data_IF_466898470873
#
_entry.id   IF_466898470873
#
_cell.length_a   1.000
_cell.length_b   1.000
_cell.length_c   1.000
_cell.angle_alpha   90.00
_cell.angle_beta   90.00
_cell.angle_gamma   90.00
#
_symmetry.space_group_name_H-M   'P 1'
#
loop_
_entity.id
_entity.type
_entity.pdbx_description
1 polymer ?
#
# COMPACT_ATOMS: atom_id res chain seq x y z
N UNK A 1 45.01 -4.14 47.53
CA UNK A 1 43.81 -4.90 47.15
C UNK A 1 43.64 -5.70 45.40
N UNK A 2 43.48 -6.77 45.24
CA UNK A 2 43.90 -7.80 43.94
C UNK A 2 42.14 -7.22 43.21
N UNK A 3 42.22 -6.42 42.54
CA UNK A 3 40.65 -6.36 42.05
C UNK A 3 40.60 -7.54 41.26
N UNK A 4 39.04 -8.67 41.30
CA UNK A 4 38.77 -10.02 40.39
C UNK A 4 37.63 -9.33 39.46
N UNK A 5 37.44 -9.58 38.33
CA UNK A 5 36.03 -9.54 37.14
C UNK A 5 35.14 -9.98 37.89
N UNK A 6 34.16 -9.17 38.47
CA UNK A 6 32.52 -10.01 38.73
C UNK A 6 32.05 -10.56 37.50
N UNK A 7 32.15 -12.29 37.20
CA UNK A 7 31.56 -12.81 36.48
C UNK A 7 30.35 -13.09 36.20
N UNK A 8 29.75 -13.18 37.41
CA UNK A 8 27.73 -12.74 37.40
C UNK A 8 27.17 -11.91 37.72
N UNK A 9 26.99 -11.08 37.11
CA UNK A 9 25.60 -10.19 37.62
C UNK A 9 24.20 -10.18 37.82
N UNK A 10 23.75 -9.84 38.73
CA UNK A 10 22.27 -10.52 39.51
C UNK A 10 21.36 -9.88 38.05
N UNK A 11 20.46 -10.81 37.56
CA UNK A 11 19.23 -10.31 36.75
C UNK A 11 18.72 -8.64 37.19
N UNK A 12 19.23 -7.77 36.07
CA UNK A 12 18.62 -6.44 36.33
C UNK A 12 16.78 -6.78 36.39
N UNK A 13 16.50 -6.20 37.33
CA UNK A 13 14.79 -6.44 37.70
C UNK A 13 14.56 -4.55 37.36
N UNK A 14 13.45 -4.04 36.38
CA UNK A 14 12.73 -3.14 36.52
C UNK A 14 12.50 -2.82 37.71
N UNK A 15 12.35 -1.14 37.62
CA UNK A 15 11.51 -0.64 39.28
C UNK A 15 10.07 -0.82 39.06
N UNK A 16 9.27 -1.30 39.90
CA UNK A 16 7.60 -1.39 40.21
C UNK A 16 7.09 0.21 40.04
N UNK A 17 5.59 0.06 39.84
CA UNK A 17 5.04 0.73 39.70
C UNK A 17 5.54 1.93 40.98
N UNK A 18 5.43 1.19 42.05
CA UNK A 18 5.73 1.91 43.49
C UNK A 18 6.86 2.49 43.62
N UNK A 19 7.95 1.75 43.01
CA UNK A 19 9.42 2.72 43.23
C UNK A 19 9.59 3.78 42.51
N UNK A 20 8.85 3.84 41.21
CA UNK A 20 9.06 4.94 40.63
C UNK A 20 8.42 6.02 41.29
N UNK A 21 7.10 5.72 41.76
CA UNK A 21 6.46 7.26 42.08
C UNK A 21 7.49 7.26 43.76
N UNK A 22 8.22 6.20 44.28
CA UNK A 22 8.24 7.39 45.35
C UNK A 22 9.45 8.00 44.73
N UNK A 23 10.42 7.78 43.66
CA UNK A 23 11.60 8.14 43.11
C UNK A 23 11.56 8.79 41.62
N UNK A 24 10.65 9.62 41.59
CA UNK A 24 10.35 10.39 40.78
C UNK A 24 11.62 10.68 39.76
N UNK A 25 12.66 10.97 40.23
CA UNK A 25 13.89 11.00 39.67
C UNK A 25 14.85 9.94 38.93
N UNK A 26 14.21 8.88 39.25
CA UNK A 26 14.69 7.28 38.35
C UNK A 26 14.53 7.41 37.46
N UNK A 27 13.11 7.87 36.73
CA UNK A 27 13.30 8.07 35.40
C UNK A 27 13.91 9.38 35.02
N UNK A 28 14.40 10.45 34.96
CA UNK A 28 15.26 11.56 34.78
C UNK A 28 16.53 11.22 34.43
N UNK A 29 16.99 10.55 34.50
CA UNK A 29 18.38 9.98 34.96
C UNK A 29 18.66 9.12 33.67
N UNK A 30 19.31 9.37 32.70
CA UNK A 30 20.39 8.76 31.62
C UNK A 30 21.20 7.83 32.48
N UNK A 31 21.46 6.51 32.01
CA UNK A 31 22.30 6.24 32.65
C UNK A 31 24.15 6.71 32.07
N UNK A 32 25.18 6.72 32.91
CA UNK A 32 26.51 7.29 32.74
C UNK A 32 26.99 7.00 31.68
N UNK A 33 26.49 5.47 31.19
CA UNK A 33 27.28 5.04 29.88
C UNK A 33 27.09 5.74 28.77
N UNK A 34 25.73 6.32 28.91
CA UNK A 34 25.10 6.91 27.42
C UNK A 34 25.60 8.08 27.61
N UNK A 35 25.54 8.73 28.90
CA UNK A 35 26.05 10.30 28.68
C UNK A 35 27.27 10.75 27.96
N UNK A 36 28.34 9.81 27.82
CA UNK A 36 29.56 10.29 26.87
C UNK A 36 29.26 9.70 25.54
N UNK A 37 28.45 8.91 25.24
CA UNK A 37 28.27 8.41 23.82
C UNK A 37 27.38 9.44 22.59
N UNK A 38 26.51 10.23 23.70
CA UNK A 38 25.80 11.10 22.11
C UNK A 38 26.23 12.01 21.80
N UNK A 39 27.67 12.22 21.72
CA UNK A 39 28.35 12.88 20.68
C UNK A 39 29.24 12.06 19.79
N UNK A 40 29.17 10.59 20.05
CA UNK A 40 29.84 10.17 18.69
C UNK A 40 28.47 9.02 18.15
N UNK A 41 27.21 9.28 18.31
CA UNK A 41 26.50 8.91 17.52
C UNK A 41 25.86 9.77 16.68
N UNK A 42 25.66 11.07 16.71
CA UNK A 42 25.40 12.03 15.97
C UNK A 42 26.58 12.17 14.65
N UNK A 43 27.42 11.91 14.58
CA UNK A 43 28.51 11.77 13.05
C UNK A 43 28.21 10.51 12.16
N UNK A 44 27.63 9.13 12.16
CA UNK A 44 27.31 8.51 11.33
C UNK A 44 26.36 8.08 10.12
N UNK A 45 25.33 9.45 10.42
CA UNK A 45 24.12 9.53 9.36
C UNK A 45 24.03 10.59 8.16
N UNK A 46 25.42 10.74 7.47
CA UNK A 46 25.63 11.47 6.71
C UNK A 46 26.31 11.60 5.66
N UNK A 47 26.77 10.22 5.67
CA UNK A 47 27.96 10.23 4.30
C UNK A 47 27.75 8.81 3.02
N UNK A 48 26.34 8.51 2.93
CA UNK A 48 26.39 7.46 1.86
C UNK A 48 25.07 7.46 0.84
N UNK A 49 25.56 9.12 0.44
CA UNK A 49 23.99 9.54 -0.27
C UNK A 49 24.76 9.81 -1.46
N UNK A 50 25.69 9.15 -2.67
CA UNK A 50 26.32 9.33 -3.90
C UNK A 50 26.95 7.75 -4.24
N UNK A 51 26.58 8.21 -5.79
CA UNK A 51 26.93 6.68 -6.41
C UNK A 51 25.81 5.51 -6.88
N UNK A 52 24.73 6.06 -7.31
CA UNK A 52 24.70 5.13 -8.66
C UNK A 52 23.37 5.43 -9.40
N UNK A 53 24.34 6.51 -10.29
CA UNK A 53 22.73 6.86 -11.76
C UNK A 53 23.62 5.98 -12.61
N UNK A 54 22.96 5.24 -14.11
CA UNK A 54 22.78 4.88 -15.08
C UNK A 54 22.89 3.64 -15.79
N UNK A 55 22.17 2.71 -16.42
CA UNK A 55 22.25 1.73 -17.37
C UNK A 55 20.87 1.51 -17.40
N UNK A 56 19.74 1.61 -18.38
CA UNK A 56 19.77 2.24 -19.90
C UNK A 56 19.56 0.73 -20.82
N UNK A 57 18.42 0.79 -21.11
CA UNK A 57 17.93 -0.86 -22.56
C UNK A 57 18.15 -2.16 -21.95
N UNK A 58 16.86 -2.86 -22.78
CA UNK A 58 16.08 -2.41 -23.58
C UNK A 58 14.53 -3.76 -23.05
N UNK A 59 13.55 -3.73 -24.15
CA UNK A 59 12.45 -4.08 -24.41
C UNK A 59 12.23 -5.69 -24.42
N UNK A 60 11.42 -6.99 -24.47
CA UNK A 60 10.76 -7.41 -26.03
C UNK A 60 9.48 -7.98 -25.13
N UNK A 61 8.61 -7.57 -26.19
CA UNK A 61 7.10 -7.87 -25.70
C UNK A 61 7.03 -9.36 -25.89
N UNK A 62 6.59 -10.30 -25.50
CA UNK A 62 5.26 -11.35 -25.99
C UNK A 62 4.07 -11.93 -25.45
N UNK A 63 3.62 -11.26 -27.20
CA UNK A 63 2.02 -11.53 -27.63
C UNK A 63 2.18 -13.24 -27.35
N UNK A 64 1.16 -13.73 -26.84
CA UNK A 64 0.51 -14.81 -26.82
C UNK A 64 -1.03 -14.84 -27.22
N UNK A 65 -1.60 -15.30 -28.34
CA UNK A 65 -2.89 -14.84 -28.34
C UNK A 65 -3.07 -16.53 -28.71
N UNK A 66 -4.72 -16.46 -27.80
CA UNK A 66 -5.49 -17.86 -27.71
C UNK A 66 -6.52 -18.26 -27.28
N UNK A 67 -7.48 -17.62 -27.84
CA UNK A 67 -9.07 -17.38 -28.00
C UNK A 67 -9.60 -16.45 -28.32
N UNK A 68 -10.64 -16.76 -28.75
CA UNK A 68 -11.62 -14.47 -28.92
C UNK A 68 -11.90 -14.58 -27.75
N UNK A 69 -11.60 -13.90 -26.47
CA UNK A 69 -12.11 -13.07 -25.20
C UNK A 69 -12.23 -11.94 -26.28
N UNK A 70 -13.59 -11.53 -26.89
CA UNK A 70 -13.59 -10.28 -26.94
C UNK A 70 -13.61 -8.95 -25.68
N UNK A 71 -13.67 -9.18 -24.83
CA UNK A 71 -13.49 -8.44 -23.87
C UNK A 71 -12.05 -7.69 -23.30
N UNK A 72 -12.21 -6.80 -22.87
CA UNK A 72 -10.89 -6.20 -22.50
C UNK A 72 -10.73 -6.07 -21.27
N UNK A 73 -8.86 -5.89 -20.94
CA UNK A 73 -8.50 -5.64 -19.86
C UNK A 73 -8.36 -4.50 -19.78
N UNK A 74 -9.04 -3.60 -19.26
CA UNK A 74 -8.40 -1.27 -19.32
C UNK A 74 -6.63 -1.45 -18.84
N UNK A 75 -6.01 -0.49 -19.59
CA UNK A 75 -5.35 -0.13 -18.79
C UNK A 75 -4.95 0.48 -17.67
N UNK A 76 -4.12 0.50 -16.75
CA UNK A 76 -4.12 1.07 -15.34
C UNK A 76 -3.75 2.36 -15.14
N UNK A 77 -4.58 3.26 -14.88
CA UNK A 77 -4.83 4.76 -14.74
C UNK A 77 -3.58 4.89 -12.98
N UNK A 78 -2.61 5.77 -13.54
CA UNK A 78 -2.10 5.34 -12.10
C UNK A 78 -1.69 7.20 -11.53
N UNK A 79 -2.67 7.24 -10.51
CA UNK A 79 -2.69 8.01 -9.60
C UNK A 79 -1.78 7.62 -8.24
N UNK A 80 -1.43 8.81 -7.63
CA UNK A 80 -0.73 8.79 -6.16
C UNK A 80 0.79 7.79 -6.13
N UNK A 81 1.39 7.17 -5.77
CA UNK A 81 2.28 6.04 -4.98
C UNK A 81 1.71 4.97 -5.06
N UNK A 82 0.81 4.65 -4.55
CA UNK A 82 0.25 3.31 -4.29
C UNK A 82 1.05 2.72 -3.23
N UNK A 83 1.65 3.31 -2.32
CA UNK A 83 2.00 2.82 -1.07
C UNK A 83 1.93 3.33 0.08
N UNK A 84 1.75 2.24 0.98
CA UNK A 84 1.37 2.42 2.32
C UNK A 84 1.79 1.66 3.60
N UNK A 85 2.16 2.44 4.98
CA UNK A 85 2.18 1.79 5.80
C UNK A 85 1.46 1.58 7.29
N UNK A 86 1.37 1.03 7.94
CA UNK A 86 0.92 0.78 9.01
C UNK A 86 2.04 -0.18 10.63
N UNK A 87 2.26 0.68 11.41
CA UNK A 87 2.62 0.07 12.72
C UNK A 87 3.17 0.92 13.84
N UNK A 88 3.85 -0.15 14.53
CA UNK A 88 4.36 0.79 16.18
C UNK A 88 4.85 2.01 16.57
N UNK A 89 4.92 2.36 15.71
CA UNK A 89 5.13 4.05 15.62
C UNK A 89 4.78 4.94 13.97
N UNK A 90 3.52 4.38 14.16
CA UNK A 90 2.64 5.23 12.78
C UNK A 90 2.55 6.88 13.52
N UNK A 91 3.64 7.86 13.14
CA UNK A 91 3.18 9.30 12.97
C UNK A 91 2.15 10.00 12.32
N UNK A 92 1.82 9.24 11.64
CA UNK A 92 0.34 9.44 10.50
C UNK A 92 -1.07 8.41 10.36
N UNK A 93 -1.83 8.37 10.66
CA UNK A 93 -3.08 7.19 11.03
C UNK A 93 -2.76 6.60 9.39
N UNK A 94 -2.96 5.33 9.46
CA UNK A 94 -3.29 5.01 8.28
C UNK A 94 -4.80 5.38 7.80
N UNK A 95 -4.64 6.01 6.69
CA UNK A 95 -6.24 6.39 5.82
C UNK A 95 -6.77 5.48 4.88
N UNK A 96 -6.65 4.20 4.51
CA UNK A 96 -7.02 3.32 3.58
C UNK A 96 -8.31 3.47 3.41
N UNK A 97 -8.73 3.22 2.39
CA UNK A 97 -10.21 3.04 1.72
C UNK A 97 -10.71 2.07 2.16
N UNK A 98 -11.97 1.66 2.47
CA UNK A 98 -12.38 0.81 2.08
C UNK A 98 -13.19 0.48 0.94
N UNK A 99 -13.31 -0.94 0.61
CA UNK A 99 -13.53 -1.76 -0.57
C UNK A 99 -15.18 -0.29 -0.65
N UNK A 100 -16.55 -0.29 0.07
CA UNK A 100 -17.52 0.16 0.23
C UNK A 100 -17.13 2.35 -0.21
N UNK A 101 -15.98 2.79 0.53
CA UNK A 101 -15.83 3.87 0.26
C UNK A 101 -15.02 3.59 -1.30
N UNK A 102 -14.99 3.37 -1.86
CA UNK A 102 -13.98 2.89 -2.78
C UNK A 102 -14.83 3.03 -4.04
N UNK A 103 -16.20 1.92 -3.83
CA UNK A 103 -16.94 1.54 -4.60
C UNK A 103 -17.66 2.55 -4.45
N UNK A 104 -18.14 3.09 -3.77
CA UNK A 104 -19.01 4.37 -3.43
C UNK A 104 -18.54 6.05 -4.44
N UNK A 105 -17.36 5.86 -4.27
CA UNK A 105 -16.62 6.96 -5.03
C UNK A 105 -16.22 6.56 -6.80
N UNK A 106 -15.87 5.53 -6.59
CA UNK A 106 -16.06 4.65 -8.20
C UNK A 106 -17.38 4.65 -9.40
N UNK A 107 -18.24 4.47 -8.33
CA UNK A 107 -19.88 3.91 -8.51
C UNK A 107 -20.48 5.83 -8.81
N UNK A 108 -20.40 6.86 -8.17
CA UNK A 108 -20.62 8.03 -8.31
C UNK A 108 -19.57 8.87 -9.74
N UNK A 109 -18.74 8.25 -9.63
CA UNK A 109 -17.99 8.59 -11.17
C UNK A 109 -18.60 7.94 -12.10
N UNK A 110 -18.38 6.62 -12.04
CA UNK A 110 -19.46 5.71 -13.32
C UNK A 110 -20.88 6.25 -13.96
N UNK A 111 -21.69 6.43 -12.73
CA UNK A 111 -22.94 7.04 -12.80
C UNK A 111 -23.19 8.53 -13.49
N UNK A 112 -22.47 9.24 -13.75
CA UNK A 112 -22.09 10.35 -14.60
C UNK A 112 -22.19 10.02 -16.20
N UNK A 113 -21.63 8.92 -16.32
CA UNK A 113 -21.47 8.45 -17.48
C UNK A 113 -22.34 7.33 -18.09
N UNK A 114 -23.96 7.92 -17.58
CA UNK A 114 -24.42 6.35 -17.26
C UNK A 114 -24.34 4.81 -17.31
N UNK A 115 -23.56 4.45 -16.62
CA UNK A 115 -22.98 3.18 -16.10
C UNK A 115 -23.85 2.97 -14.71
N UNK A 116 -24.01 1.69 -14.57
CA UNK A 116 -25.06 1.69 -13.09
C UNK A 116 -24.15 0.55 -12.54
N UNK A 117 -23.08 0.54 -11.63
CA UNK A 117 -22.56 -0.75 -11.54
C UNK A 117 -23.25 -1.40 -10.14
N UNK A 118 -23.29 -2.56 -10.02
CA UNK A 118 -24.06 -3.33 -8.66
C UNK A 118 -22.65 -3.90 -8.22
N UNK A 119 -22.98 -4.08 -6.56
CA UNK A 119 -21.98 -5.61 -6.43
C UNK A 119 -22.07 -6.86 -6.25
N UNK A 120 -23.18 -7.31 -6.92
CA UNK A 120 -23.33 -8.49 -7.57
C UNK A 120 -22.23 -8.81 -9.08
N UNK A 121 -21.18 -8.98 -8.90
CA UNK A 121 -20.13 -8.95 -9.80
C UNK A 121 -20.19 -10.54 -10.48
N UNK A 122 -19.33 -10.82 -11.84
CA UNK A 122 -19.21 -12.22 -11.77
C UNK A 122 -17.87 -12.56 -11.33
N UNK A 123 -17.45 -14.07 -11.74
CA UNK A 123 -16.14 -14.35 -10.96
C UNK A 123 -15.16 -14.57 -12.26
N UNK A 124 -13.67 -14.12 -12.16
CA UNK A 124 -12.79 -14.64 -13.58
C UNK A 124 -12.61 -15.85 -12.23
N UNK A 125 -12.60 -17.14 -13.54
CA UNK A 125 -11.68 -18.08 -13.01
C UNK A 125 -10.47 -18.28 -13.40
N UNK A 126 -9.42 -18.83 -12.47
CA UNK A 126 -8.17 -19.36 -12.94
C UNK A 126 -6.95 -18.21 -13.64
N UNK A 127 -7.46 -16.93 -12.51
CA UNK A 127 -6.85 -16.03 -13.31
C UNK A 127 -5.24 -15.96 -12.56
N UNK A 128 -4.29 -14.94 -13.05
CA UNK A 128 -2.87 -14.51 -12.44
C UNK A 128 -3.31 -14.01 -11.32
N UNK A 129 -3.33 -14.00 -10.00
CA UNK A 129 -3.54 -12.95 -8.86
C UNK A 129 -1.92 -12.13 -8.11
N UNK A 130 -1.63 -11.36 -7.55
CA UNK A 130 -0.94 -10.96 -7.31
C UNK A 130 -0.19 -12.04 -6.05
N UNK A 131 0.98 -11.85 -5.57
CA UNK A 131 1.24 -12.71 -4.56
C UNK A 131 2.26 -11.64 -3.47
N UNK A 132 1.60 -10.93 -2.71
CA UNK A 132 2.14 -9.94 -1.98
C UNK A 132 2.66 -10.07 -0.41
N UNK A 133 3.62 -9.53 0.12
CA UNK A 133 4.01 -9.88 1.09
C UNK A 133 4.29 -8.39 1.96
N UNK A 134 3.40 -8.06 3.11
CA UNK A 134 3.46 -7.46 4.14
C UNK A 134 4.80 -7.46 4.60
N UNK A 135 5.84 -7.99 4.65
CA UNK A 135 6.98 -7.87 5.59
C UNK A 135 7.85 -7.99 4.56
N UNK A 136 8.08 -6.97 3.66
CA UNK A 136 8.87 -6.97 2.79
C UNK A 136 10.64 -6.44 3.22
N UNK A 137 11.82 -6.45 2.17
CA UNK A 137 12.80 -5.94 2.51
C UNK A 137 13.24 -5.55 0.71
N UNK A 138 14.25 -4.16 0.82
CA UNK A 138 14.32 -3.33 -0.61
C UNK A 138 15.05 -4.68 -1.26
N UNK A 139 15.36 -5.61 -1.05
CA UNK A 139 16.28 -6.62 -1.74
C UNK A 139 15.05 -7.96 -2.48
N UNK A 140 14.03 -8.15 -2.48
CA UNK A 140 13.23 -8.95 -3.22
C UNK A 140 12.44 -7.64 -3.88
N UNK A 141 12.47 -8.54 -5.44
CA UNK A 141 11.10 -7.79 -6.52
C UNK A 141 9.97 -8.70 -6.04
N UNK A 142 8.80 -7.60 -5.67
CA UNK A 142 7.24 -7.98 -5.21
C UNK A 142 6.79 -7.62 -6.50
N UNK A 143 6.81 -9.22 -7.39
CA UNK A 143 6.52 -9.29 -8.84
C UNK A 143 6.04 -10.96 -8.26
N UNK A 144 6.06 -11.57 -7.32
CA UNK A 144 4.90 -13.05 -7.37
C UNK A 144 3.93 -12.75 -7.84
N UNK A 145 3.25 -14.11 -7.97
CA UNK A 145 2.38 -14.24 -8.55
C UNK A 145 1.51 -15.85 -8.04
N UNK A 146 0.31 -15.64 -8.22
CA UNK A 146 -0.08 -17.11 -7.47
C UNK A 146 -1.60 -17.18 -8.27
N UNK A 147 -2.15 -18.51 -8.95
CA UNK A 147 -2.94 -18.68 -9.75
C UNK A 147 -4.33 -18.69 -8.39
N UNK A 148 -5.50 -18.44 -9.23
CA UNK A 148 -7.11 -17.97 -8.37
C UNK A 148 -7.78 -17.85 -8.62
N UNK A 149 -9.13 -17.72 -8.20
CA UNK A 149 -10.52 -17.08 -9.15
C UNK A 149 -10.65 -15.71 -8.00
N UNK A 150 -11.46 -14.61 -8.93
CA UNK A 150 -11.19 -13.51 -8.47
C UNK A 150 -12.62 -13.26 -8.56
N UNK A 151 -13.39 -12.92 -7.58
CA UNK A 151 -14.70 -11.96 -7.67
C UNK A 151 -14.57 -10.78 -7.84
N UNK A 152 -15.43 -9.81 -9.05
CA UNK A 152 -15.07 -8.70 -8.88
C UNK A 152 -15.70 -7.96 -7.85
N UNK A 153 -15.17 -6.52 -7.96
CA UNK A 153 -16.20 -5.71 -6.85
C UNK A 153 -17.49 -5.13 -7.00
N UNK A 154 -17.42 -5.15 -8.79
CA UNK A 154 -18.84 -4.02 -9.40
C UNK A 154 -19.08 -4.15 -10.79
N UNK A 155 -20.05 -4.37 -11.47
CA UNK A 155 -20.61 -4.91 -12.72
C UNK A 155 -21.77 -3.73 -12.73
N UNK A 156 -21.49 -3.87 -14.70
CA UNK A 156 -23.03 -3.14 -15.27
C UNK A 156 -23.09 -4.06 -16.16
N UNK A 157 -24.30 -4.90 -16.36
CA UNK A 157 -24.32 -5.87 -17.24
C UNK A 157 -24.71 -5.54 -18.42
N UNK A 158 -25.44 -4.39 -18.34
CA UNK A 158 -26.03 -3.37 -19.67
C UNK A 158 -25.05 -3.34 -20.71
N UNK A 159 -23.94 -2.51 -19.96
CA UNK A 159 -23.01 -1.87 -20.45
C UNK A 159 -21.64 -3.12 -20.89
N UNK A 160 -21.37 -3.97 -19.87
CA UNK A 160 -20.63 -5.10 -19.86
C UNK A 160 -19.47 -4.47 -19.35
N UNK A 161 -19.28 -3.70 -18.63
CA UNK A 161 -18.20 -3.47 -17.46
C UNK A 161 -18.34 -3.50 -16.33
N UNK A 162 -16.72 -3.80 -15.98
CA UNK A 162 -17.15 -4.42 -14.61
C UNK A 162 -15.50 -3.83 -13.95
N UNK A 163 -15.36 -3.59 -12.71
CA UNK A 163 -14.04 -3.07 -12.05
C UNK A 163 -13.71 -4.32 -11.00
N UNK A 164 -12.06 -4.17 -10.86
CA UNK A 164 -11.78 -4.31 -9.10
C UNK A 164 -10.93 -3.70 -8.47
N UNK A 165 -11.19 -3.56 -7.32
CA UNK A 165 -10.20 -2.66 -6.70
C UNK A 165 -9.36 -2.76 -5.87
N UNK A 166 -8.19 -3.03 -5.97
CA UNK A 166 -7.42 -3.79 -4.88
C UNK A 166 -7.09 -2.79 -3.49
N UNK A 167 -7.77 -3.40 -2.44
CA UNK A 167 -8.30 -3.12 -1.51
C UNK A 167 -6.82 -3.04 -0.57
N UNK A 168 -7.12 -3.03 0.70
CA UNK A 168 -5.96 -3.36 1.74
C UNK A 168 -6.40 -5.21 2.11
N UNK A 169 -7.28 -5.11 2.20
CA UNK A 169 -7.88 -6.38 2.35
C UNK A 169 -7.72 -7.47 1.24
N UNK A 170 -7.70 -7.15 0.23
CA UNK A 170 -7.10 -7.91 -0.73
C UNK A 170 -5.32 -8.04 -1.24
N UNK A 171 -4.56 -7.15 -0.56
CA UNK A 171 -3.31 -7.56 -0.15
C UNK A 171 -3.26 -7.97 1.20
N UNK A 172 -3.81 -8.22 1.76
CA UNK A 172 -3.65 -9.40 2.96
C UNK A 172 -4.05 -10.81 2.45
N UNK A 173 -5.04 -10.82 1.94
CA UNK A 173 -5.61 -12.20 1.57
C UNK A 173 -5.11 -12.82 0.11
N UNK A 174 -4.19 -11.70 -0.16
CA UNK A 174 -2.97 -12.34 -1.55
C UNK A 174 -1.42 -12.66 -0.89
N UNK A 175 -1.76 -12.39 0.65
CA UNK A 175 0.02 -12.54 1.26
C UNK A 175 0.44 -13.99 1.27
N UNK A 176 1.70 -13.83 0.91
CA UNK A 176 2.40 -15.56 0.82
C UNK A 176 2.65 -15.62 2.16
N UNK A 177 3.69 -16.46 2.26
CA UNK A 177 4.40 -17.06 3.77
C UNK A 177 5.63 -15.93 3.31
N UNK A 178 6.15 -14.86 4.36
CA UNK A 178 7.08 -14.51 4.73
C UNK A 178 7.86 -15.10 5.98
N UNK A 179 8.99 -14.80 5.72
CA UNK A 179 10.20 -15.69 6.44
C UNK A 179 10.40 -14.58 7.62
N UNK A 180 9.56 -13.50 7.55
CA UNK A 180 10.16 -11.97 8.50
C UNK A 180 9.10 -11.86 9.10
N UNK A 181 8.90 -11.70 9.90
CA UNK A 181 8.01 -10.61 11.05
C UNK A 181 7.89 -9.45 11.45
N UNK A 182 7.21 -8.25 11.28
CA UNK A 182 7.83 -7.13 11.66
C UNK A 182 6.70 -6.18 12.56
N UNK A 183 6.89 -5.14 13.55
CA UNK A 183 5.81 -4.65 14.11
C UNK A 183 5.47 -3.68 12.88
N UNK A 184 5.84 -2.95 11.69
CA UNK A 184 5.18 -2.33 10.23
C UNK A 184 4.83 -3.61 9.36
N UNK A 185 3.67 -3.21 8.57
CA UNK A 185 3.13 -3.69 7.57
C UNK A 185 3.51 -3.04 6.48
N UNK A 186 3.78 -3.32 4.82
CA UNK A 186 3.52 -2.21 3.90
C UNK A 186 2.94 -2.91 2.71
N UNK A 187 2.45 -2.05 2.68
CA UNK A 187 1.15 -2.20 1.56
C UNK A 187 1.41 -1.76 0.25
N UNK A 188 1.23 -2.33 -1.19
CA UNK A 188 2.36 -1.83 -1.98
C UNK A 188 0.97 -1.85 -3.27
N UNK A 189 -0.34 -1.41 -3.29
CA UNK A 189 -1.04 -1.51 -4.19
C UNK A 189 -0.87 -1.18 -5.40
N UNK A 190 -0.06 -0.48 -5.91
CA UNK A 190 0.33 -0.16 -6.99
C UNK A 190 0.95 -1.41 -7.86
N UNK A 191 1.26 -1.92 -7.70
CA UNK A 191 2.27 -3.27 -7.57
C UNK A 191 1.35 -4.18 -8.15
N UNK A 192 0.40 -4.65 -6.88
CA UNK A 192 -0.22 -5.29 -6.80
C UNK A 192 -1.12 -5.38 -8.00
N UNK A 193 -2.12 -3.99 -8.14
CA UNK A 193 -2.69 -4.04 -9.48
C UNK A 193 -2.11 -3.70 -10.84
N UNK A 194 -0.92 -3.74 -10.82
CA UNK A 194 0.14 -4.05 -12.03
C UNK A 194 -0.02 -5.66 -12.42
N UNK A 195 0.62 -6.18 -11.94
CA UNK A 195 0.16 -7.48 -12.01
C UNK A 195 -1.28 -8.44 -12.04
N UNK A 196 -2.22 -7.75 -11.20
CA UNK A 196 -3.82 -7.75 -11.90
C UNK A 196 -4.17 -7.29 -12.89
N UNK A 197 -3.86 -6.82 -13.09
CA UNK A 197 -4.58 -5.78 -14.76
C UNK A 197 -3.44 -6.70 -15.66
N UNK A 198 -2.70 -7.03 -15.49
CA UNK A 198 -2.18 -8.46 -16.29
C UNK A 198 -2.66 -9.40 -16.45
N UNK A 199 -2.87 -10.20 -15.59
CA UNK A 199 -3.53 -11.76 -15.15
C UNK A 199 -4.60 -11.72 -15.46
N UNK A 200 -5.35 -10.76 -15.59
CA UNK A 200 -6.57 -10.57 -16.10
C UNK A 200 -7.03 -10.49 -17.27
N UNK A 201 -5.86 -10.27 -18.62
CA UNK A 201 -6.18 -9.91 -19.35
C UNK A 201 -6.03 -11.14 -20.50
N UNK A 202 -7.36 -11.17 -21.45
CA UNK A 202 -7.71 -12.26 -21.93
C UNK A 202 -8.21 -12.96 -21.28
N UNK A 203 -9.15 -13.06 -20.33
CA UNK A 203 -10.03 -13.52 -19.04
C UNK A 203 -11.33 -12.63 -18.46
N UNK A 204 -11.08 -11.90 -19.64
CA UNK A 204 -12.60 -10.94 -19.36
C UNK A 204 -13.65 -11.79 -19.85
N UNK A 205 -13.78 -12.22 -20.72
CA UNK A 205 -15.18 -12.44 -21.29
C UNK A 205 -15.50 -11.99 -22.14
N UNK A 206 -16.68 -11.40 -22.25
CA UNK A 206 -17.38 -10.00 -23.08
C UNK A 206 -17.03 -8.87 -22.28
N UNK A 207 -16.24 -8.85 -21.35
CA UNK A 207 -16.53 -8.06 -20.54
C UNK A 207 -15.43 -7.12 -20.49
N UNK A 208 -15.42 -5.78 -20.46
CA UNK A 208 -14.24 -4.44 -20.19
C UNK A 208 -14.29 -4.74 -18.60
N UNK A 209 -13.24 -4.70 -18.10
CA UNK A 209 -12.60 -4.87 -16.92
C UNK A 209 -11.48 -3.77 -16.39
N UNK A 210 -12.05 -2.73 -15.75
CA UNK A 210 -11.21 -1.76 -15.12
C UNK A 210 -10.09 -2.47 -13.72
N UNK A 211 -8.69 -2.11 -13.07
CA UNK A 211 -8.79 -2.42 -12.16
C UNK A 211 -8.03 -1.25 -11.48
N UNK A 212 -9.01 -0.95 -10.29
CA UNK A 212 -8.35 0.60 -9.65
C UNK A 212 -7.67 0.09 -8.19
N UNK A 213 -7.13 1.14 -7.79
CA UNK A 213 -6.25 0.56 -6.56
C UNK A 213 -5.84 1.32 -5.61
N UNK A 214 -5.89 1.62 -4.04
CA UNK A 214 -5.82 2.82 -3.76
C UNK A 214 -4.67 3.53 -3.41
N UNK A 215 -4.69 4.66 -4.17
CA UNK A 215 -3.55 5.59 -4.83
C UNK A 215 -2.87 5.68 -3.46
N UNK A 216 -2.83 5.70 -2.45
CA UNK A 216 -1.64 5.91 -0.94
C UNK A 216 -0.41 6.25 -1.69
N UNK A 217 0.08 7.44 -0.59
CA UNK A 217 1.28 8.12 -0.76
C UNK A 217 1.88 7.56 0.42
N UNK A 218 3.64 7.85 0.24
CA UNK A 218 4.66 7.90 0.59
C UNK A 218 4.38 8.61 1.57
N UNK A 219 4.99 8.58 3.11
CA UNK A 219 4.91 9.43 4.34
C UNK A 219 5.64 10.73 4.25
N UNK A 220 6.90 10.48 3.54
CA UNK A 220 7.90 11.92 2.99
C UNK A 220 7.40 12.65 1.81
N UNK A 221 5.94 12.27 1.48
CA UNK A 221 5.66 13.31 0.21
C UNK A 221 5.13 14.38 0.71
N UNK A 222 5.30 15.40 -0.19
CA UNK A 222 4.91 16.80 0.69
C UNK A 222 3.96 16.78 0.94
N UNK A 223 2.32 16.62 0.13
CA UNK A 223 1.30 16.80 0.55
C UNK A 223 0.74 15.72 2.20
N UNK A 224 1.75 14.86 2.33
CA UNK A 224 1.32 14.00 3.15
C UNK A 224 2.19 14.68 5.00
N UNK A 225 3.15 15.47 4.68
CA UNK A 225 3.83 16.19 5.28
C UNK A 225 2.97 17.26 5.99
N UNK A 226 2.60 18.42 4.84
CA UNK A 226 1.74 19.17 5.34
C UNK A 226 0.70 18.88 6.13
N UNK A 227 -0.22 17.68 5.54
CA UNK A 227 -1.04 17.33 6.51
C UNK A 227 -0.87 17.29 7.68
N UNK A 228 0.33 16.27 7.78
CA UNK A 228 0.97 15.77 9.22
C UNK A 228 1.37 17.57 9.75
N UNK A 229 2.22 18.19 9.31
CA UNK A 229 2.23 19.29 10.23
C UNK A 229 1.54 20.04 10.56
N UNK A 230 0.18 20.56 9.64
CA UNK A 230 -1.08 21.35 10.08
C UNK A 230 -1.95 20.80 10.56
N UNK A 231 -1.88 19.56 11.23
CA UNK A 231 -2.70 18.66 11.97
C UNK A 231 -2.20 17.86 13.29
N UNK A 232 -0.96 18.70 13.24
CA UNK A 232 -0.28 17.50 14.30
C UNK A 232 -0.98 16.84 15.69
N UNK A 233 -2.17 17.67 16.26
CA UNK A 233 -2.61 17.04 17.59
C UNK A 233 -3.97 16.32 17.42
N UNK A 234 -4.38 16.31 16.28
CA UNK A 234 -5.47 15.78 16.04
C UNK A 234 -5.48 14.35 14.69
N UNK A 235 -5.18 13.68 14.75
CA UNK A 235 -5.51 12.76 14.22
C UNK A 235 -6.60 12.02 13.47
N UNK A 236 -7.70 12.44 13.68
CA UNK A 236 -9.27 11.99 12.62
C UNK A 236 -9.44 13.40 11.77
N UNK A 237 -8.94 14.91 11.95
CA UNK A 237 -8.71 15.36 10.86
C UNK A 237 -7.48 14.78 10.09
N UNK A 238 -6.56 14.57 10.82
CA UNK A 238 -5.16 14.04 9.90
C UNK A 238 -5.59 12.80 9.01
N UNK A 239 -6.33 11.80 9.67
CA UNK A 239 -6.98 10.87 8.70
C UNK A 239 -8.28 11.32 7.56
N UNK A 240 -9.10 12.01 7.87
CA UNK A 240 -10.11 12.75 6.97
C UNK A 240 -9.34 13.35 5.50
N UNK A 241 -8.53 14.14 5.92
CA UNK A 241 -7.83 14.91 5.13
C UNK A 241 -6.66 13.98 3.89
N UNK A 242 -6.28 12.67 4.58
CA UNK A 242 -5.99 11.89 3.60
C UNK A 242 -6.72 11.13 2.98
N UNK A 243 -7.83 10.74 3.39
CA UNK A 243 -8.45 10.29 3.28
C UNK A 243 -9.35 10.88 1.64
N UNK A 244 -9.51 12.54 1.89
CA UNK A 244 -10.28 13.10 0.92
C UNK A 244 -8.98 13.35 -0.33
N UNK A 245 -7.76 13.18 0.24
CA UNK A 245 -7.00 13.40 -0.87
C UNK A 245 -6.91 11.71 -1.56
N UNK A 246 -6.78 11.05 -1.13
CA UNK A 246 -6.69 9.44 -1.36
C UNK A 246 -7.97 9.15 -2.54
N UNK A 247 -9.51 9.50 -2.06
CA UNK A 247 -10.74 9.79 -2.85
C UNK A 247 -10.18 10.65 -3.89
N UNK A 248 -9.78 11.47 -4.15
CA UNK A 248 -9.70 12.54 -5.10
C UNK A 248 -8.65 11.47 -6.52
N UNK A 249 -7.39 11.15 -5.73
CA UNK A 249 -6.71 10.10 -7.04
C UNK A 249 -7.29 9.30 -7.17
N UNK A 250 -8.20 8.27 -6.51
CA UNK A 250 -8.78 7.20 -6.62
C UNK A 250 -10.20 7.89 -8.19
N UNK A 251 -10.92 9.00 -8.26
CA UNK A 251 -11.76 10.02 -9.08
C UNK A 251 -10.90 9.52 -10.20
N UNK A 252 -9.70 10.56 -10.20
CA UNK A 252 -9.08 10.45 -11.42
C UNK A 252 -8.33 9.17 -12.10
N UNK A 253 -8.35 8.21 -11.52
CA UNK A 253 -8.23 7.25 -12.16
C UNK A 253 -9.56 6.64 -12.81
N UNK A 254 -10.89 6.96 -12.08
CA UNK A 254 -11.69 6.35 -12.64
C UNK A 254 -12.29 7.55 -14.00
N UNK A 255 -11.77 8.62 -13.79
CA UNK A 255 -12.47 9.50 -15.18
C UNK A 255 -11.08 9.18 -16.20
N UNK A 256 -10.25 9.18 -16.03
CA UNK A 256 -8.82 8.62 -17.30
C UNK A 256 -9.30 6.99 -17.65
N UNK A 257 -10.07 6.39 -17.00
CA UNK A 257 -10.80 4.98 -17.45
C UNK A 257 -12.30 5.60 -18.15
N UNK A 258 -12.80 6.27 -17.79
CA UNK A 258 -14.36 6.69 -18.43
C UNK A 258 -13.76 7.49 -19.93
N UNK A 259 -12.46 7.80 -19.56
CA UNK A 259 -12.26 8.87 -21.12
C UNK A 259 -11.47 8.10 -22.35
N UNK A 260 -11.05 6.87 -21.36
CA UNK A 260 -10.30 5.91 -22.44
C UNK A 260 -11.58 4.92 -22.93
N UNK A 261 -12.85 4.53 -22.17
CA UNK A 261 -13.93 4.23 -23.21
C UNK A 261 -14.33 4.75 -23.88
N UNK A 262 -14.13 6.08 -23.44
CA UNK A 262 -15.11 7.24 -24.86
C UNK A 262 -14.12 6.78 -26.03
N UNK A 263 -12.77 6.85 -25.96
CA UNK A 263 -11.70 6.64 -26.98
C UNK A 263 -11.57 4.94 -27.79
N UNK A 264 -12.13 4.45 -26.98
CA UNK A 264 -12.76 3.18 -27.57
C UNK A 264 -13.89 2.97 -28.24
N UNK A 265 -15.27 4.14 -27.75
CA UNK A 265 -16.53 3.71 -28.48
C UNK A 265 -17.03 2.94 -27.58
N UNK A 266 -16.91 2.41 -26.63
CA UNK A 266 -17.45 1.55 -25.68
C UNK A 266 -18.71 2.20 -24.78
N UNK A 267 -18.60 3.72 -24.79
CA UNK A 267 -19.36 4.37 -24.28
C UNK A 267 -20.04 5.88 -25.82
#
# INVERSE_FOLDING_TARGET
MKVKPIEKYKTPTYPNKNEALKNPDLLKTLPERWKGKAKACTAVALSSLLFMILTSCNTDENAGSTGSDTGTAAPLFIHGDGRGSFGCESVAPPAFLSEEEAFSVIAEEAQREGIILKGEAPVLYNVTLPETNLYYSDKEKNTKAQKGDLTLDGYDEAKQIAFEFVSKDDIQAWAGQSAFMSSVETFRFLEAAEVLAEGISGKTGPMTVATFYDPHYKFDSEEIQDIINSNTEDFNIMEEKMKELVKADLREQVRDFLSWLKGQGIL
#
